data_IF_197590229926
#
_entry.id   IF_197590229926
#
_cell.length_a   1.000
_cell.length_b   1.000
_cell.length_c   1.000
_cell.angle_alpha   90.00
_cell.angle_beta   90.00
_cell.angle_gamma   90.00
#
_symmetry.space_group_name_H-M   'P 1'
#
loop_
_entity.id
_entity.type
_entity.pdbx_description
1 polymer ?
#
# COMPACT_ATOMS: atom_id res chain seq x y z
N UNK A 1 -9.51 3.92 -23.36
CA UNK A 1 -9.55 3.83 -22.76
C UNK A 1 -9.05 4.67 -21.41
N UNK A 2 -9.95 4.25 -19.78
CA UNK A 2 -9.88 5.16 -18.92
C UNK A 2 -8.65 5.07 -18.08
N UNK A 3 -7.91 5.69 -17.98
CA UNK A 3 -7.24 5.56 -16.55
C UNK A 3 -7.08 6.58 -15.90
N UNK A 4 -8.15 7.07 -15.98
CA UNK A 4 -8.70 8.31 -14.89
C UNK A 4 -8.80 7.67 -13.66
N UNK A 5 -9.41 5.96 -13.87
CA UNK A 5 -9.89 5.19 -12.41
C UNK A 5 -8.57 4.91 -11.40
N UNK A 6 -7.30 5.04 -11.76
CA UNK A 6 -6.30 5.01 -10.21
C UNK A 6 -5.30 6.12 -10.29
N UNK A 7 -6.00 7.52 -10.11
CA UNK A 7 -4.99 8.56 -9.89
C UNK A 7 -4.59 8.25 -8.41
N UNK A 8 -3.55 9.28 -8.01
CA UNK A 8 -3.50 9.31 -7.01
C UNK A 8 -4.22 9.79 -5.82
N UNK A 9 -5.39 10.80 -6.04
CA UNK A 9 -6.64 11.27 -5.75
C UNK A 9 -7.47 10.35 -5.03
N UNK A 10 -7.43 9.01 -6.00
CA UNK A 10 -8.03 7.49 -5.81
C UNK A 10 -7.72 6.79 -4.87
N UNK A 11 -6.43 7.12 -4.58
CA UNK A 11 -5.66 5.88 -3.76
C UNK A 11 -5.19 6.71 -2.09
N UNK A 12 -5.00 8.10 -2.20
CA UNK A 12 -4.79 9.08 -1.19
C UNK A 12 -5.68 8.82 -0.09
N UNK A 13 -6.91 8.49 -0.15
CA UNK A 13 -7.64 8.25 1.15
C UNK A 13 -7.78 6.93 1.86
N UNK A 14 -7.42 5.95 0.98
CA UNK A 14 -7.47 4.14 0.97
C UNK A 14 -5.60 4.13 2.13
N UNK A 15 -4.59 4.96 1.18
CA UNK A 15 -3.38 4.50 1.93
C UNK A 15 -3.46 5.63 2.97
N UNK A 16 -4.41 6.71 3.34
CA UNK A 16 -4.18 7.58 4.81
C UNK A 16 -4.97 6.45 5.73
N UNK A 17 -6.29 5.37 5.20
CA UNK A 17 -6.62 4.83 6.15
C UNK A 17 -5.79 3.55 6.99
N UNK A 18 -4.71 3.29 5.60
CA UNK A 18 -3.71 2.06 5.73
C UNK A 18 -2.94 2.84 6.52
N UNK A 19 -2.45 3.74 6.71
CA UNK A 19 -1.01 4.60 7.82
C UNK A 19 -1.98 4.51 8.71
N UNK A 20 -3.18 4.73 9.48
CA UNK A 20 -3.60 4.90 10.84
C UNK A 20 -4.21 3.93 10.98
N UNK A 21 -4.20 2.32 10.68
CA UNK A 21 -4.19 0.93 11.01
C UNK A 21 -3.07 0.77 11.55
N UNK A 22 -2.05 0.96 10.38
CA UNK A 22 -0.66 0.15 11.34
C UNK A 22 -0.07 1.39 11.85
N UNK A 23 0.03 2.75 12.83
CA UNK A 23 -0.18 3.46 13.39
C UNK A 23 -0.85 3.08 14.66
N UNK A 24 -2.38 2.19 14.55
CA UNK A 24 -3.05 1.57 15.71
C UNK A 24 -2.46 0.47 15.99
N UNK A 25 -1.82 -0.25 15.75
CA UNK A 25 -1.04 -1.35 15.52
C UNK A 25 0.08 -2.10 15.82
N UNK A 26 0.85 -1.58 14.88
CA UNK A 26 2.61 -1.29 14.63
C UNK A 26 3.09 0.49 15.20
N UNK A 27 2.69 0.77 16.33
CA UNK A 27 3.41 2.25 16.51
C UNK A 27 4.94 2.44 15.81
N UNK A 28 5.29 3.00 14.97
CA UNK A 28 6.71 3.11 14.39
C UNK A 28 7.00 2.19 13.41
N UNK A 29 6.50 1.91 13.08
CA UNK A 29 6.77 0.74 11.28
C UNK A 29 7.15 1.11 10.24
N UNK A 30 7.23 2.66 10.56
CA UNK A 30 8.02 3.37 9.09
C UNK A 30 9.57 3.45 9.42
N UNK A 31 10.26 3.45 10.62
CA UNK A 31 11.67 2.45 10.65
C UNK A 31 12.11 1.48 10.32
N UNK A 32 11.24 0.34 10.23
CA UNK A 32 11.10 -1.24 9.79
C UNK A 32 10.95 -1.45 8.55
N UNK A 33 10.22 -0.48 7.58
CA UNK A 33 10.26 -0.98 6.12
C UNK A 33 11.77 -0.30 5.54
N UNK A 34 11.73 -0.91 4.90
CA UNK A 34 12.82 -0.52 3.81
C UNK A 34 12.76 0.13 2.34
N UNK A 35 12.62 1.40 2.23
CA UNK A 35 11.66 2.01 1.03
C UNK A 35 12.86 1.68 -0.09
N UNK A 36 13.76 0.37 -0.09
CA UNK A 36 14.29 0.56 -1.80
C UNK A 36 13.92 -0.97 -1.97
N UNK A 37 13.06 -1.51 -0.89
CA UNK A 37 12.93 -3.28 -1.01
C UNK A 37 11.33 -2.99 -1.28
N UNK A 38 10.46 -2.26 -1.43
CA UNK A 38 9.00 -1.50 -1.98
C UNK A 38 8.32 -1.83 -2.92
N UNK A 39 7.71 -3.23 -3.01
CA UNK A 39 6.91 -3.39 -4.76
C UNK A 39 5.51 -3.87 -4.16
N UNK A 40 4.39 -2.67 -4.43
CA UNK A 40 3.15 -3.15 -4.09
C UNK A 40 2.19 -4.10 -4.93
N UNK A 41 2.93 -4.44 -6.07
CA UNK A 41 2.22 -5.80 -6.44
C UNK A 41 2.85 -7.19 -6.02
N UNK A 42 3.72 -6.84 -4.91
CA UNK A 42 4.47 -7.99 -4.31
C UNK A 42 3.69 -8.69 -3.31
N UNK A 43 3.84 -9.55 -2.98
CA UNK A 43 2.68 -10.15 -1.75
C UNK A 43 4.05 -10.58 -0.68
N UNK A 44 5.20 -10.47 -0.92
CA UNK A 44 6.33 -10.35 0.29
C UNK A 44 7.07 -9.34 0.40
N UNK A 45 7.38 -8.08 -0.61
CA UNK A 45 8.30 -7.44 -0.96
C UNK A 45 7.08 -6.00 -1.00
N UNK A 46 5.69 -6.02 -0.77
CA UNK A 46 4.59 -4.63 -0.86
C UNK A 46 4.83 -4.27 1.36
N UNK A 47 3.89 -3.34 1.34
CA UNK A 47 4.29 -2.81 3.13
C UNK A 47 3.67 -4.16 3.58
N UNK A 48 2.90 -4.80 3.78
CA UNK A 48 2.78 -5.78 4.57
C UNK A 48 3.38 -6.75 4.77
N UNK A 49 4.12 -7.20 3.51
CA UNK A 49 5.38 -7.90 3.06
C UNK A 49 6.54 -8.12 3.93
N UNK A 50 6.74 -6.41 4.05
CA UNK A 50 7.84 -5.78 4.74
C UNK A 50 8.03 -6.19 6.23
N UNK A 51 6.58 -6.00 6.71
CA UNK A 51 6.60 -5.67 7.73
C UNK A 51 5.73 -6.96 8.69
N UNK A 52 5.78 -8.01 8.15
CA UNK A 52 4.57 -8.84 8.54
C UNK A 52 5.61 -10.67 7.71
N UNK A 53 6.02 -10.09 6.66
CA UNK A 53 6.59 -11.71 5.70
C UNK A 53 5.80 -11.81 4.95
N UNK A 54 4.96 -11.32 4.97
CA UNK A 54 3.70 -12.22 3.77
C UNK A 54 2.31 -11.04 4.25
N UNK A 55 1.79 -11.05 2.78
CA UNK A 55 0.72 -9.73 2.54
C UNK A 55 -1.13 -10.29 3.49
N UNK A 56 -0.90 -11.52 3.69
CA UNK A 56 -1.71 -12.26 4.21
C UNK A 56 -1.51 -12.56 5.02
N UNK A 57 -0.45 -12.61 6.12
CA UNK A 57 0.19 -12.28 7.08
C UNK A 57 0.12 -11.06 8.26
N UNK A 58 0.48 -10.16 7.33
CA UNK A 58 -0.24 -8.59 7.75
C UNK A 58 -1.46 -8.40 7.88
N UNK A 59 -2.41 -8.83 6.72
CA UNK A 59 -3.97 -8.30 7.00
C UNK A 59 -4.42 -9.05 8.28
N UNK A 60 -4.07 -10.35 8.33
CA UNK A 60 -4.50 -10.98 9.84
C UNK A 60 -4.40 -10.03 11.21
N UNK A 61 -2.93 -9.67 11.19
CA UNK A 61 -2.19 -8.81 12.36
C UNK A 61 -3.20 -7.67 12.28
N UNK A 62 -3.38 -7.12 11.39
CA UNK A 62 -4.48 -6.32 11.53
C UNK A 62 -5.51 -6.34 11.24
N UNK A 63 -6.43 -7.35 11.45
CA UNK A 63 -7.33 -7.93 11.45
C UNK A 63 -8.45 -7.34 10.41
N UNK A 64 -7.80 -7.43 9.24
CA UNK A 64 -8.23 -6.67 7.61
C UNK A 64 -8.69 -7.44 6.99
N UNK A 65 -9.78 -8.01 6.23
CA UNK A 65 -10.10 -8.40 5.15
C UNK A 65 -9.69 -8.30 4.23
N UNK A 66 -9.82 -7.32 3.67
CA UNK A 66 -9.55 -6.90 2.76
C UNK A 66 -8.64 -5.83 2.55
N UNK A 67 -7.37 -5.51 1.42
CA UNK A 67 -6.44 -4.55 1.78
C UNK A 67 -6.77 -3.30 0.88
N UNK A 68 -7.96 -3.41 0.00
CA UNK A 68 -8.01 -2.80 -0.77
C UNK A 68 -8.33 -1.53 -0.72
N UNK A 69 -9.57 -1.39 0.47
CA UNK A 69 -9.90 -0.20 1.32
C UNK A 69 -8.79 0.69 2.66
N UNK A 70 -7.67 0.02 2.50
CA UNK A 70 -6.99 0.68 3.31
C UNK A 70 -5.19 0.79 2.19
N UNK A 71 -5.19 0.64 0.75
CA UNK A 71 -4.59 0.95 0.00
C UNK A 71 -3.51 0.11 0.40
N UNK A 72 -3.58 -1.41 0.75
CA UNK A 72 -2.50 -2.14 0.42
C UNK A 72 -3.11 -3.44 -0.63
N UNK A 73 -3.73 -2.44 -1.68
CA UNK A 73 -4.39 -3.58 -2.84
C UNK A 73 -5.02 -3.05 -3.34
N UNK A 74 -5.14 -3.41 -4.89
CA UNK A 74 -6.04 -2.71 -5.65
C UNK A 74 -7.37 -3.44 -6.30
N UNK A 75 -7.91 -2.79 -6.21
CA UNK A 75 -10.01 -3.29 -6.61
C UNK A 75 -9.60 -3.26 -8.60
N UNK A 76 -9.00 -4.64 -8.91
CA UNK A 76 -8.62 -4.57 -10.29
C UNK A 76 -10.06 -5.63 -10.88
N UNK A 77 -10.73 -5.10 -12.30
CA UNK A 77 -11.14 -5.82 -12.88
C UNK A 77 -10.54 -6.33 -13.86
N UNK A 78 -11.48 -7.86 -14.37
CA UNK A 78 -10.99 -8.75 -15.20
C UNK A 78 -10.62 -7.99 -16.85
N UNK A 79 -11.33 -6.91 -16.71
CA UNK A 79 -11.38 -5.80 -18.18
C UNK A 79 -9.92 -5.44 -18.15
N UNK A 80 -9.41 -4.67 -16.64
CA UNK A 80 -8.28 -4.00 -17.09
C UNK A 80 -7.02 -4.41 -17.79
N UNK A 81 -6.34 -3.72 -18.47
CA UNK A 81 -5.42 -4.56 -19.20
C UNK A 81 -4.11 -4.44 -18.34
N UNK A 82 -2.42 -4.66 -18.68
CA UNK A 82 -1.78 -4.70 -17.98
C UNK A 82 -0.92 -3.11 -17.53
N UNK A 83 -1.70 -2.72 -18.77
CA UNK A 83 -0.96 -1.21 -18.39
C UNK A 83 -1.62 -0.29 -17.69
N UNK A 84 -3.05 -0.62 -17.48
CA UNK A 84 -3.97 0.23 -16.38
C UNK A 84 -3.33 -0.76 -14.83
N UNK A 85 -3.11 -1.96 -14.76
CA UNK A 85 -2.30 -2.21 -13.23
C UNK A 85 -1.60 -1.77 -13.13
N UNK A 86 -0.50 -1.91 -14.06
CA UNK A 86 1.30 -1.48 -13.80
C UNK A 86 0.97 0.07 -13.50
N UNK A 87 0.20 1.16 -13.77
CA UNK A 87 -0.05 2.27 -13.09
C UNK A 87 -0.51 2.25 -11.92
N UNK A 88 -1.61 1.45 -11.88
CA UNK A 88 -1.89 1.64 -10.46
C UNK A 88 -1.46 1.02 -9.36
N UNK A 89 -0.48 0.23 -9.85
CA UNK A 89 0.56 -0.53 -8.66
C UNK A 89 1.47 0.86 -8.77
N UNK A 90 2.09 1.07 -9.76
CA UNK A 90 3.30 2.19 -9.28
C UNK A 90 2.65 3.65 -8.95
N UNK A 91 1.22 4.12 -8.69
CA UNK A 91 0.89 4.97 -8.71
C UNK A 91 0.96 4.37 -6.65
N UNK A 92 0.37 3.25 -6.45
CA UNK A 92 -0.04 3.26 -4.68
C UNK A 92 1.47 3.11 -4.19
N UNK A 93 2.82 2.61 -4.95
CA UNK A 93 4.15 2.58 -4.43
C UNK A 93 4.88 4.23 -4.15
N UNK A 94 4.24 5.09 -5.20
CA UNK A 94 4.27 6.34 -4.85
C UNK A 94 4.07 7.02 -3.50
N UNK A 95 2.94 6.83 -3.25
CA UNK A 95 2.26 7.12 -1.84
C UNK A 95 2.80 6.70 -1.17
N UNK A 96 3.32 5.46 -0.52
CA UNK A 96 3.51 4.67 0.22
C UNK A 96 5.25 5.02 0.60
N UNK A 97 5.85 5.23 -0.36
CA UNK A 97 6.75 5.86 -0.23
C UNK A 97 6.90 7.08 0.30
N UNK A 98 6.33 8.36 0.10
CA UNK A 98 5.64 9.72 0.30
C UNK A 98 5.44 9.45 1.58
N UNK A 99 4.91 8.92 2.11
CA UNK A 99 4.20 8.93 3.23
C UNK A 99 5.27 8.28 4.01
N UNK A 100 6.18 7.20 4.27
CA UNK A 100 7.44 6.92 4.52
C UNK A 100 8.36 8.01 4.98
N UNK A 101 8.85 8.42 3.81
CA UNK A 101 9.54 9.57 3.99
C UNK A 101 9.08 11.05 4.82
N UNK A 102 7.52 11.29 4.56
CA UNK A 102 6.58 12.49 5.38
C UNK A 102 6.90 11.68 7.40
N UNK A 103 6.39 10.63 7.32
CA UNK A 103 6.30 9.72 8.50
C UNK A 103 7.94 10.27 9.36
N UNK A 104 9.11 9.71 8.27
CA UNK A 104 10.72 9.43 9.26
C UNK A 104 11.12 11.11 9.04
N UNK A 105 10.40 12.05 8.62
CA UNK A 105 11.13 13.47 8.90
C UNK A 105 10.42 13.87 9.89
N UNK A 106 8.99 13.88 10.05
CA UNK A 106 8.06 14.27 11.24
C UNK A 106 8.39 13.32 12.54
N UNK A 107 9.34 12.70 12.73
CA UNK A 107 9.78 11.85 14.37
C UNK A 107 11.32 12.10 14.61
#
# INVERSE_FOLDING_TARGET
MNTERFTPEYFKPRVAKGVDKLDEKNPGWFHDVNPDLLEMDSADACILGLLYGWYFSGLRALSVTDGTEFGYNIDFEESDCDEVRSEAWHTLLVLWLDVIDEKRKAS
#
